data_IF_672259626975
#
_entry.id   IF_672259626975
#
_cell.length_a   1.000
_cell.length_b   1.000
_cell.length_c   1.000
_cell.angle_alpha   90.00
_cell.angle_beta   90.00
_cell.angle_gamma   90.00
#
_symmetry.space_group_name_H-M   'P 1'
#
loop_
_entity.id
_entity.type
_entity.pdbx_description
1 polymer ?
#
# COMPACT_ATOMS: atom_id res chain seq x y z
N UNK A 1 62.81 -0.70 -13.93
CA UNK A 1 64.14 0.20 -14.94
C UNK A 1 64.41 1.69 -14.46
N UNK A 2 64.42 2.16 -12.56
CA UNK A 2 64.84 3.17 -12.51
C UNK A 2 65.32 2.64 -11.55
N UNK A 3 66.26 3.22 -11.86
CA UNK A 3 68.13 2.81 -10.54
C UNK A 3 68.17 3.43 -9.24
N UNK A 4 67.82 3.15 -8.36
CA UNK A 4 68.57 3.11 -7.14
C UNK A 4 68.47 1.63 -6.50
N UNK A 5 70.52 1.64 -6.52
CA UNK A 5 71.14 0.68 -5.75
C UNK A 5 70.66 1.14 -4.44
N UNK A 6 70.17 1.35 -3.95
CA UNK A 6 69.93 1.43 -2.92
C UNK A 6 70.02 0.64 -1.48
N UNK A 7 71.29 0.87 -0.91
CA UNK A 7 71.67 0.01 -0.19
C UNK A 7 70.11 -0.62 0.94
N UNK A 8 70.55 -2.00 1.06
CA UNK A 8 69.39 -2.63 2.30
C UNK A 8 68.76 -1.90 3.16
N UNK A 9 69.71 -0.85 3.98
CA UNK A 9 69.17 -0.06 4.91
C UNK A 9 68.68 1.06 4.10
N UNK A 10 68.72 2.01 3.10
CA UNK A 10 67.66 2.74 2.57
C UNK A 10 66.59 1.87 2.08
N UNK A 11 66.38 1.02 1.33
CA UNK A 11 65.05 -0.07 1.67
C UNK A 11 64.27 -0.21 2.85
N UNK A 12 65.40 -0.59 3.68
CA UNK A 12 64.28 -0.86 5.23
C UNK A 12 63.66 0.36 5.67
N UNK A 13 64.98 1.72 5.72
CA UNK A 13 64.29 2.80 6.03
C UNK A 13 62.70 3.13 5.27
N UNK A 14 62.44 2.98 3.99
CA UNK A 14 61.29 3.46 3.23
C UNK A 14 60.67 2.78 3.86
N UNK A 15 60.83 1.06 4.10
CA UNK A 15 59.95 0.39 4.41
C UNK A 15 59.23 0.78 5.91
N UNK A 16 60.32 1.10 6.90
CA UNK A 16 59.50 1.57 8.19
C UNK A 16 58.66 2.84 8.01
N UNK A 17 59.18 4.03 6.91
CA UNK A 17 58.55 5.28 7.09
C UNK A 17 56.78 4.74 6.11
N UNK A 18 56.84 4.01 5.46
CA UNK A 18 55.43 3.43 4.73
C UNK A 18 54.94 2.28 5.43
N UNK A 19 55.49 1.54 7.05
CA UNK A 19 55.02 1.03 7.57
C UNK A 19 54.25 2.12 8.60
N UNK A 20 55.08 3.58 9.14
CA UNK A 20 53.73 4.36 9.60
C UNK A 20 53.03 5.00 8.99
N UNK A 21 53.24 5.23 7.75
CA UNK A 21 52.07 5.79 6.78
C UNK A 21 50.68 4.58 6.92
N UNK A 22 50.67 3.57 6.87
CA UNK A 22 49.97 2.20 6.69
C UNK A 22 49.16 2.51 8.38
N UNK A 23 50.36 2.37 9.36
CA UNK A 23 49.56 2.44 10.84
C UNK A 23 48.56 3.75 10.91
N UNK A 24 49.08 4.76 10.43
CA UNK A 24 48.28 5.92 10.22
C UNK A 24 47.05 6.21 9.82
N UNK A 25 46.43 5.46 9.05
CA UNK A 25 45.29 4.76 8.27
C UNK A 25 45.21 5.84 6.67
N UNK A 26 46.36 6.19 6.51
CA UNK A 26 46.53 7.05 4.87
C UNK A 26 46.68 6.11 4.19
N UNK A 27 45.86 5.55 3.12
CA UNK A 27 46.30 4.81 2.30
C UNK A 27 45.64 5.19 0.55
N UNK A 28 46.29 5.42 0.02
CA UNK A 28 46.70 5.25 -1.61
C UNK A 28 47.90 4.80 -1.84
N UNK A 29 47.99 3.27 -1.57
CA UNK A 29 49.39 2.35 -1.88
C UNK A 29 49.78 2.55 -3.40
N UNK A 30 50.91 3.14 -4.03
CA UNK A 30 50.84 3.37 -5.30
C UNK A 30 51.45 1.78 -6.00
N UNK A 31 52.00 0.75 -5.15
CA UNK A 31 51.71 -0.65 -5.39
C UNK A 31 50.53 -1.03 -5.59
N UNK A 32 49.25 -0.31 -4.91
CA UNK A 32 47.90 -0.99 -5.79
C UNK A 32 47.54 -1.05 -6.90
N UNK A 33 47.43 -0.47 -7.48
CA UNK A 33 47.69 -0.17 -9.01
C UNK A 33 48.45 -0.98 -9.91
N UNK A 34 49.67 -1.49 -9.37
CA UNK A 34 50.52 -2.34 -9.93
C UNK A 34 50.36 -3.87 -9.91
N UNK A 35 49.51 -4.39 -7.94
CA UNK A 35 48.94 -5.35 -8.32
C UNK A 35 47.58 -5.87 -9.22
N UNK A 36 46.98 -4.92 -9.11
CA UNK A 36 45.71 -4.75 -9.98
C UNK A 36 45.84 -5.13 -11.65
N UNK A 37 47.14 -4.24 -11.81
CA UNK A 37 47.40 -4.44 -13.10
C UNK A 37 48.02 -5.80 -13.65
N UNK A 38 49.05 -6.53 -12.27
CA UNK A 38 49.55 -7.76 -12.42
C UNK A 38 48.28 -8.93 -13.00
N UNK A 39 47.51 -8.88 -12.07
CA UNK A 39 46.65 -10.01 -11.91
C UNK A 39 45.55 -10.25 -12.64
N UNK A 40 45.18 -8.89 -13.75
CA UNK A 40 44.21 -8.76 -14.80
C UNK A 40 45.33 -9.00 -15.81
N UNK A 41 46.28 -9.15 -15.83
CA UNK A 41 47.30 -9.41 -17.00
C UNK A 41 47.43 -8.44 -17.78
N UNK A 42 47.59 -7.21 -17.73
CA UNK A 42 47.58 -5.61 -18.27
C UNK A 42 48.29 -5.46 -18.19
N UNK A 43 49.78 -6.25 -17.86
CA UNK A 43 51.26 -5.61 -18.03
C UNK A 43 51.28 -6.74 -18.64
N UNK A 44 52.28 -6.41 -19.88
CA UNK A 44 53.09 -7.45 -20.83
C UNK A 44 53.78 -8.51 -20.46
N UNK A 45 53.86 -9.76 -20.70
CA UNK A 45 54.53 -10.57 -20.21
C UNK A 45 56.11 -10.23 -19.95
N UNK A 46 56.31 -9.63 -18.91
CA UNK A 46 57.70 -9.46 -18.39
C UNK A 46 58.19 -10.91 -17.40
N UNK A 47 59.26 -11.96 -18.04
CA UNK A 47 59.50 -12.70 -17.34
C UNK A 47 60.71 -12.36 -16.42
N UNK A 48 60.03 -12.30 -15.39
CA UNK A 48 60.78 -12.69 -13.76
C UNK A 48 61.70 -13.82 -13.50
N UNK A 49 62.79 -13.55 -13.34
CA UNK A 49 63.30 -14.39 -12.41
C UNK A 49 62.69 -14.82 -11.23
N UNK A 50 62.13 -13.86 -10.23
CA UNK A 50 61.96 -14.11 -9.36
C UNK A 50 60.34 -12.81 -8.82
N UNK A 51 59.25 -13.83 -8.67
CA UNK A 51 57.81 -12.76 -8.52
C UNK A 51 57.87 -11.51 -7.44
N UNK A 52 57.88 -10.40 -8.18
CA UNK A 52 58.57 -9.18 -7.53
C UNK A 52 57.43 -9.04 -6.07
N UNK A 53 56.31 -9.92 -6.06
CA UNK A 53 55.54 -9.80 -4.71
C UNK A 53 55.82 -11.19 -4.23
N UNK A 54 56.69 -11.52 -4.38
CA UNK A 54 57.16 -12.82 -2.96
C UNK A 54 58.00 -12.45 -1.94
N UNK A 55 58.97 -11.51 -2.48
CA UNK A 55 60.24 -11.22 -1.55
C UNK A 55 59.90 -9.73 -0.28
N UNK A 56 58.78 -8.84 -0.95
CA UNK A 56 59.01 -7.74 0.31
C UNK A 56 58.04 -8.38 1.23
N UNK A 57 58.85 -7.89 2.35
CA UNK A 57 58.24 -7.99 3.94
C UNK A 57 56.63 -7.71 4.17
N UNK A 58 56.42 -6.71 3.52
CA UNK A 58 54.86 -6.83 3.60
C UNK A 58 53.86 -7.51 2.96
N UNK A 59 54.18 -9.23 2.65
CA UNK A 59 53.66 -9.89 2.12
C UNK A 59 53.78 -11.14 2.77
N UNK A 60 54.89 -11.11 3.93
CA UNK A 60 54.84 -12.43 4.62
C UNK A 60 53.87 -12.20 6.08
N UNK A 61 53.11 -11.03 6.08
CA UNK A 61 52.09 -11.01 7.12
C UNK A 61 50.77 -11.64 7.00
N UNK A 62 50.37 -12.62 6.61
CA UNK A 62 49.44 -13.51 6.21
C UNK A 62 48.15 -12.79 5.43
N UNK A 63 47.86 -11.28 6.02
CA UNK A 63 46.91 -10.34 5.59
C UNK A 63 46.90 -10.00 4.38
N UNK A 64 46.21 -9.97 3.02
CA UNK A 64 45.96 -9.65 1.42
C UNK A 64 45.21 -7.86 1.93
N UNK A 65 44.53 -7.70 2.50
CA UNK A 65 43.28 -6.56 2.85
C UNK A 65 42.95 -6.70 3.80
N UNK A 66 42.38 -6.05 4.43
CA UNK A 66 41.82 -5.20 5.85
C UNK A 66 40.56 -4.29 5.91
N UNK A 67 39.24 -4.22 5.87
CA UNK A 67 38.58 -3.12 5.38
C UNK A 67 37.34 -3.06 6.21
N UNK A 68 36.23 -2.11 5.99
CA UNK A 68 34.72 -2.68 6.68
C UNK A 68 33.93 -2.14 5.51
N UNK A 69 32.53 -2.82 5.60
CA UNK A 69 31.64 -2.36 4.59
C UNK A 69 30.21 -2.64 5.40
N UNK A 70 29.22 -1.33 4.77
CA UNK A 70 28.06 -1.24 5.36
C UNK A 70 27.02 -2.11 5.16
N UNK A 71 27.44 -3.14 4.24
CA UNK A 71 26.64 -4.81 4.42
C UNK A 71 27.30 -5.86 3.55
N UNK A 72 27.10 -7.31 4.05
CA UNK A 72 27.24 -8.55 3.26
C UNK A 72 26.28 -9.26 3.25
N UNK A 73 26.29 -9.66 1.87
CA UNK A 73 25.54 -10.84 1.33
C UNK A 73 23.81 -10.68 1.76
N UNK A 74 23.59 -9.63 1.49
CA UNK A 74 22.34 -9.04 2.05
C UNK A 74 22.12 -8.07 3.70
N UNK A 75 23.04 -8.41 4.14
CA UNK A 75 22.68 -8.41 5.93
C UNK A 75 23.62 -6.68 6.11
N UNK A 76 22.72 -5.69 6.23
CA UNK A 76 22.99 -4.53 6.84
C UNK A 76 23.79 -4.54 8.03
N UNK A 77 24.41 -3.41 8.13
CA UNK A 77 25.93 -3.39 9.29
C UNK A 77 26.96 -3.03 8.94
N UNK A 78 27.91 -2.91 10.18
CA UNK A 78 29.11 -2.77 10.25
C UNK A 78 30.02 -4.40 9.56
N UNK A 79 30.36 -4.44 8.76
CA UNK A 79 31.10 -5.39 8.42
C UNK A 79 32.73 -5.05 8.49
N UNK A 80 33.38 -6.28 9.26
CA UNK A 80 35.17 -6.15 9.21
C UNK A 80 35.50 -7.43 8.13
N UNK A 81 36.16 -6.84 7.15
CA UNK A 81 36.72 -7.95 6.30
C UNK A 81 37.72 -8.01 6.38
N UNK A 82 38.06 -9.17 6.51
CA UNK A 82 39.53 -9.58 6.31
C UNK A 82 40.05 -10.40 5.56
N UNK A 83 40.68 -9.99 4.41
CA UNK A 83 41.14 -11.08 2.77
C UNK A 83 42.38 -11.45 3.50
N UNK A 84 42.63 -13.12 3.56
CA UNK A 84 43.76 -13.60 3.88
C UNK A 84 44.85 -13.72 2.58
N UNK A 85 45.93 -13.94 2.74
CA UNK A 85 46.55 -14.90 1.64
C UNK A 85 46.43 -16.37 1.48
N UNK A 86 46.38 -16.81 0.59
CA UNK A 86 46.17 -18.36 0.36
C UNK A 86 48.19 -18.91 0.73
N UNK A 87 48.54 -18.53 2.47
CA UNK A 87 49.73 -19.33 2.54
C UNK A 87 49.93 -19.88 3.83
N UNK A 88 51.20 -19.94 4.55
CA UNK A 88 50.76 -20.94 5.67
C UNK A 88 50.61 -19.59 6.69
N UNK A 89 51.11 -18.53 7.07
CA UNK A 89 50.89 -17.48 7.60
C UNK A 89 48.97 -16.63 7.43
N UNK A 90 48.50 -16.95 6.43
CA UNK A 90 47.44 -16.66 6.53
C UNK A 90 46.32 -17.91 6.69
N UNK A 91 46.55 -19.09 6.28
CA UNK A 91 45.95 -20.14 7.41
C UNK A 91 45.87 -19.68 8.33
N UNK A 92 46.76 -19.66 9.05
CA UNK A 92 47.25 -19.42 10.90
C UNK A 92 46.09 -18.63 10.93
N UNK A 93 46.40 -17.07 10.69
CA UNK A 93 45.48 -16.05 10.89
C UNK A 93 44.07 -16.24 11.02
N UNK A 94 43.32 -17.54 9.66
CA UNK A 94 42.46 -17.75 9.76
C UNK A 94 41.87 -18.49 10.88
N UNK A 95 42.48 -19.50 11.32
CA UNK A 95 42.59 -20.36 11.96
C UNK A 95 42.55 -19.58 13.86
N UNK A 96 43.33 -19.06 13.84
CA UNK A 96 42.74 -17.98 14.84
C UNK A 96 42.27 -17.33 15.10
N UNK A 97 41.06 -16.47 13.63
CA UNK A 97 40.37 -16.07 13.85
C UNK A 97 38.79 -17.12 14.03
N UNK A 98 38.75 -18.07 13.52
CA UNK A 98 38.06 -18.76 13.90
C UNK A 98 37.81 -19.38 15.12
N UNK A 99 38.94 -19.30 15.99
CA UNK A 99 38.95 -19.73 16.93
C UNK A 99 38.43 -18.99 18.43
N UNK A 100 38.98 -17.50 17.71
CA UNK A 100 38.38 -15.58 18.56
C UNK A 100 37.25 -15.85 18.42
N UNK A 101 36.28 -15.93 17.63
CA UNK A 101 35.27 -15.29 17.20
C UNK A 101 34.25 -16.38 17.22
N UNK A 102 32.66 -16.91 17.68
CA UNK A 102 31.86 -17.71 17.70
C UNK A 102 31.34 -17.46 15.73
N UNK A 103 31.19 -18.67 15.64
CA UNK A 103 30.81 -18.90 14.17
C UNK A 103 29.10 -18.46 13.63
N UNK A 104 28.48 -18.39 14.73
CA UNK A 104 27.33 -17.27 14.34
C UNK A 104 27.42 -15.64 14.17
N UNK A 105 28.63 -15.21 14.30
CA UNK A 105 29.34 -13.96 14.02
C UNK A 105 30.30 -13.94 12.60
N UNK A 106 30.27 -14.46 11.93
CA UNK A 106 30.98 -14.95 10.97
C UNK A 106 30.47 -14.98 9.54
N UNK A 107 30.38 -14.06 8.57
CA UNK A 107 30.05 -14.13 7.03
C UNK A 107 28.51 -14.71 6.77
N UNK A 108 28.19 -15.63 6.40
CA UNK A 108 26.57 -16.07 6.20
C UNK A 108 25.83 -16.54 7.37
N UNK A 109 26.40 -17.06 8.15
CA UNK A 109 26.13 -17.70 9.86
C UNK A 109 25.21 -16.56 10.89
N UNK A 110 25.78 -14.86 10.24
CA UNK A 110 25.29 -13.99 10.64
C UNK A 110 23.31 -14.02 10.10
N UNK A 111 22.72 -14.52 11.54
CA UNK A 111 21.06 -14.81 10.79
C UNK A 111 20.83 -12.90 9.87
N UNK A 112 19.89 -13.48 8.94
CA UNK A 112 19.36 -12.34 7.78
C UNK A 112 18.42 -11.38 8.77
N UNK A 113 18.50 -10.04 8.68
CA UNK A 113 17.33 -9.28 9.00
C UNK A 113 16.11 -9.98 8.47
N UNK A 114 14.64 -9.44 9.72
CA UNK A 114 13.62 -10.10 8.66
C UNK A 114 13.59 -9.56 7.63
N UNK A 115 13.82 -8.14 7.40
CA UNK A 115 13.48 -7.04 6.48
C UNK A 115 14.25 -7.53 5.59
N UNK A 116 15.30 -7.90 5.60
CA UNK A 116 16.65 -8.21 4.58
C UNK A 116 15.79 -9.15 3.49
N UNK A 117 15.56 -10.20 4.22
CA UNK A 117 14.92 -11.72 3.69
C UNK A 117 13.54 -11.18 3.30
N UNK A 118 12.66 -10.50 3.29
CA UNK A 118 11.50 -9.94 2.87
C UNK A 118 12.10 -9.53 1.46
N UNK A 119 12.88 -8.79 1.90
CA UNK A 119 13.77 -7.78 0.24
C UNK A 119 13.67 -8.69 -0.35
N UNK A 120 14.78 -9.58 -0.05
CA UNK A 120 15.00 -10.86 -1.46
C UNK A 120 14.01 -11.63 -1.67
N UNK A 121 13.14 -11.87 -0.88
CA UNK A 121 11.95 -12.74 -1.54
C UNK A 121 10.99 -11.85 -2.03
N UNK A 122 10.79 -10.63 -1.92
CA UNK A 122 9.93 -9.77 -3.25
C UNK A 122 11.05 -9.73 -4.42
N UNK A 123 12.19 -10.12 -4.67
CA UNK A 123 12.75 -10.12 -6.01
C UNK A 123 12.59 -11.37 -6.39
N UNK A 124 12.83 -12.25 -5.42
CA UNK A 124 12.35 -13.67 -5.97
C UNK A 124 10.65 -13.93 -6.86
N UNK A 125 9.55 -13.02 -5.74
CA UNK A 125 8.42 -12.90 -6.37
C UNK A 125 8.36 -12.18 -7.48
N UNK A 126 9.03 -11.26 -7.87
CA UNK A 126 9.17 -10.55 -9.52
C UNK A 126 9.67 -11.71 -10.53
N UNK A 127 11.12 -12.09 -9.84
CA UNK A 127 11.32 -13.27 -10.60
C UNK A 127 10.75 -14.51 -11.59
N UNK A 128 9.91 -14.87 -10.27
CA UNK A 128 8.76 -15.47 -10.83
C UNK A 128 7.60 -15.72 -11.66
N UNK A 129 6.93 -14.23 -10.95
CA UNK A 129 5.99 -13.88 -12.26
C UNK A 129 6.64 -13.40 -13.28
N UNK A 130 7.89 -12.96 -13.81
CA UNK A 130 8.48 -13.15 -15.15
C UNK A 130 8.93 -14.20 -15.78
N UNK A 131 9.49 -15.27 -14.81
CA UNK A 131 9.00 -16.47 -15.76
C UNK A 131 7.66 -17.39 -15.61
N UNK A 132 7.15 -16.88 -14.97
CA UNK A 132 5.79 -17.35 -15.43
C UNK A 132 4.98 -16.80 -16.35
N UNK A 133 4.92 -15.29 -16.76
CA UNK A 133 4.36 -14.66 -18.36
C UNK A 133 5.34 -15.22 -19.41
N UNK A 134 6.49 -15.66 -19.13
CA UNK A 134 7.31 -16.00 -20.33
C UNK A 134 6.97 -17.26 -20.57
N UNK A 135 6.66 -18.24 -19.57
CA UNK A 135 6.42 -19.81 -20.09
C UNK A 135 4.40 -19.63 -20.37
N UNK A 136 3.46 -19.07 -20.10
CA UNK A 136 2.04 -18.69 -20.16
C UNK A 136 2.20 -18.81 -21.77
N UNK A 137 3.48 -17.16 -22.25
CA UNK A 137 3.46 -16.35 -23.61
C UNK A 137 3.50 -17.82 -24.33
N UNK A 138 4.15 -18.92 -24.04
CA UNK A 138 4.52 -20.06 -24.65
C UNK A 138 3.35 -21.11 -24.63
N UNK A 139 2.27 -21.25 -24.07
CA UNK A 139 1.17 -21.56 -23.40
C UNK A 139 1.60 -23.30 -22.99
N UNK A 140 2.33 -22.88 -21.99
CA UNK A 140 2.46 -24.23 -20.98
C UNK A 140 3.20 -23.72 -19.76
N UNK A 141 1.97 -23.06 -19.24
CA UNK A 141 2.01 -21.99 -17.95
C UNK A 141 2.69 -22.58 -17.08
N UNK A 142 3.57 -22.40 -16.24
CA UNK A 142 3.99 -23.18 -14.76
C UNK A 142 3.20 -22.79 -13.37
N UNK A 143 1.95 -23.36 -13.08
CA UNK A 143 1.40 -22.68 -12.04
C UNK A 143 2.27 -22.96 -10.57
N UNK A 144 3.18 -24.24 -10.61
CA UNK A 144 4.25 -23.68 -9.07
C UNK A 144 4.63 -22.69 -9.27
N UNK A 145 4.86 -22.18 -9.89
CA UNK A 145 5.97 -20.48 -9.73
C UNK A 145 4.67 -19.55 -9.48
N UNK A 146 3.20 -19.77 -9.81
CA UNK A 146 2.74 -18.88 -9.44
C UNK A 146 2.10 -19.05 -8.14
N UNK A 147 2.09 -20.11 -7.72
CA UNK A 147 1.60 -20.61 -6.26
C UNK A 147 3.19 -20.26 -5.53
N UNK A 148 3.96 -20.42 -5.51
CA UNK A 148 5.10 -20.08 -5.05
C UNK A 148 5.13 -18.14 -4.81
N UNK A 149 4.79 -17.76 -5.86
CA UNK A 149 4.98 -16.10 -5.44
C UNK A 149 3.71 -15.59 -4.82
N UNK A 150 2.97 -16.39 -5.10
CA UNK A 150 1.74 -16.27 -4.15
C UNK A 150 1.82 -16.17 -2.70
N UNK A 151 2.79 -17.30 -2.62
CA UNK A 151 2.80 -17.76 -0.98
C UNK A 151 3.80 -16.82 -0.61
N UNK A 152 4.82 -16.50 -1.07
CA UNK A 152 6.20 -15.74 -0.95
C UNK A 152 5.70 -14.27 -0.67
N UNK A 153 4.56 -13.70 -1.29
CA UNK A 153 3.78 -12.42 -1.69
C UNK A 153 3.15 -11.93 -0.60
N UNK A 154 2.14 -13.31 0.11
CA UNK A 154 2.00 -13.50 1.05
C UNK A 154 2.55 -13.28 2.56
N UNK A 155 3.64 -13.92 2.72
CA UNK A 155 4.34 -13.34 3.89
C UNK A 155 5.09 -12.67 3.91
N UNK A 156 5.41 -11.53 2.89
CA UNK A 156 5.91 -10.48 2.82
C UNK A 156 4.64 -9.35 3.53
N UNK A 157 3.73 -9.73 3.30
CA UNK A 157 2.22 -8.83 3.21
C UNK A 157 2.27 -9.16 4.97
N UNK A 158 2.17 -10.30 5.12
CA UNK A 158 2.14 -10.01 6.61
C UNK A 158 3.04 -9.79 7.47
N UNK A 159 4.06 -9.77 7.63
CA UNK A 159 5.32 -9.42 7.98
C UNK A 159 6.00 -7.89 7.96
N UNK A 160 6.28 -7.69 6.15
CA UNK A 160 6.36 -6.06 6.13
C UNK A 160 6.22 -5.89 5.19
N UNK A 161 4.64 -5.16 5.24
CA UNK A 161 3.66 -4.51 4.00
C UNK A 161 4.12 -3.66 3.80
N UNK A 162 5.07 -3.20 4.53
CA UNK A 162 5.84 -1.41 4.13
C UNK A 162 6.82 -1.80 2.86
N UNK A 163 6.89 -2.85 2.55
CA UNK A 163 8.09 -3.32 1.25
C UNK A 163 7.43 -2.92 -0.21
N UNK A 164 5.63 -2.68 -0.25
CA UNK A 164 5.14 -2.99 -1.57
C UNK A 164 5.13 -1.22 -1.64
N UNK A 165 6.31 -0.78 -1.95
CA UNK A 165 6.43 0.95 -2.27
C UNK A 165 6.26 1.10 -4.15
N UNK A 166 5.25 1.93 -4.23
CA UNK A 166 5.09 2.46 -5.32
C UNK A 166 4.46 1.36 -6.30
N UNK A 167 5.02 0.81 -7.65
CA UNK A 167 4.68 -0.39 -8.55
C UNK A 167 4.73 -1.75 -7.67
N UNK A 168 5.71 -1.78 -6.90
CA UNK A 168 4.68 -3.41 -6.16
C UNK A 168 4.14 -3.55 -5.36
N UNK A 169 3.02 -2.72 -5.49
CA UNK A 169 1.68 -3.07 -5.32
C UNK A 169 0.98 -3.86 -6.22
N UNK A 170 1.59 -3.19 -7.51
CA UNK A 170 0.59 -4.31 -9.04
C UNK A 170 1.21 -5.53 -8.99
N UNK A 171 2.28 -6.24 -8.38
CA UNK A 171 2.00 -7.50 -8.81
C UNK A 171 1.21 -8.26 -8.38
N UNK A 172 0.19 -7.89 -7.07
CA UNK A 172 -1.15 -8.36 -6.89
C UNK A 172 -1.86 -8.36 -8.07
N UNK A 173 -2.09 -7.42 -8.86
CA UNK A 173 -2.93 -7.41 -9.83
C UNK A 173 -2.44 -8.41 -10.83
N UNK A 174 -1.23 -7.96 -11.48
CA UNK A 174 -0.65 -8.81 -12.27
C UNK A 174 -0.73 -10.79 -11.60
N UNK A 175 -0.69 -11.25 -10.27
CA UNK A 175 -0.87 -12.44 -9.96
C UNK A 175 -2.58 -12.38 -10.20
N UNK A 176 -3.50 -11.74 -10.09
CA UNK A 176 -5.13 -11.84 -10.31
C UNK A 176 -4.84 -12.36 -11.56
N UNK A 177 -4.81 -11.63 -12.46
CA UNK A 177 -4.86 -12.27 -14.19
C UNK A 177 -4.80 -13.32 -14.52
N UNK A 178 -3.35 -13.80 -14.07
CA UNK A 178 -2.87 -15.21 -14.38
C UNK A 178 -3.65 -16.32 -13.55
N UNK A 179 -4.18 -16.08 -12.21
CA UNK A 179 -4.96 -16.69 -11.45
C UNK A 179 -6.61 -17.16 -12.48
N UNK A 180 -7.08 -15.53 -13.15
CA UNK A 180 -8.59 -15.76 -13.60
C UNK A 180 -8.09 -16.06 -14.53
N UNK A 181 -6.63 -16.30 -15.50
CA UNK A 181 -6.43 -17.37 -17.05
C UNK A 181 -6.54 -18.49 -16.95
N UNK A 182 -6.11 -19.09 -15.02
CA UNK A 182 -6.53 -20.40 -14.82
C UNK A 182 -7.56 -20.79 -14.01
N UNK A 183 -8.66 -19.74 -14.15
CA UNK A 183 -10.08 -19.96 -13.71
C UNK A 183 -10.41 -19.99 -12.15
N UNK A 184 -8.85 -19.99 -11.38
CA UNK A 184 -9.45 -20.20 -10.12
C UNK A 184 -9.72 -18.28 -9.73
N UNK A 185 -10.81 -18.10 -9.82
CA UNK A 185 -11.86 -16.97 -9.20
C UNK A 185 -11.07 -16.35 -7.96
N UNK A 186 -11.21 -17.34 -7.13
CA UNK A 186 -10.51 -17.69 -5.59
C UNK A 186 -9.51 -16.94 -5.34
N UNK A 187 -8.53 -17.63 -5.80
CA UNK A 187 -7.44 -16.57 -6.10
C UNK A 187 -6.74 -15.47 -6.38
N UNK A 188 -7.62 -15.60 -7.64
CA UNK A 188 -7.37 -13.66 -7.84
C UNK A 188 -8.05 -12.65 -7.26
N UNK A 189 -9.13 -13.35 -6.76
CA UNK A 189 -9.83 -12.35 -6.22
C UNK A 189 -9.28 -11.93 -4.23
N UNK A 190 -8.72 -12.76 -4.28
CA UNK A 190 -7.49 -12.58 -2.99
C UNK A 190 -6.37 -11.45 -3.25
N UNK A 191 -6.11 -12.01 -4.74
CA UNK A 191 -4.96 -11.02 -4.70
C UNK A 191 -5.47 -9.29 -4.82
N UNK A 192 -6.58 -9.62 -5.50
CA UNK A 192 -7.12 -8.23 -5.77
C UNK A 192 -7.79 -7.57 -4.40
N UNK A 193 -8.26 -8.10 -2.99
CA UNK A 193 -8.24 -7.65 -1.76
C UNK A 193 -6.73 -7.20 -1.39
N UNK A 194 -5.70 -8.43 -1.49
CA UNK A 194 -4.36 -7.83 -1.21
C UNK A 194 -4.02 -6.80 -1.67
N UNK A 195 -4.11 -6.03 -2.84
CA UNK A 195 -4.20 -4.47 -3.47
C UNK A 195 -5.05 -3.47 -2.74
N UNK A 196 -6.19 -3.99 -2.63
CA UNK A 196 -7.24 -3.04 -1.67
C UNK A 196 -6.66 -2.79 -0.30
N UNK A 197 -6.05 -3.49 0.23
CA UNK A 197 -5.49 -3.15 1.46
C UNK A 197 -4.07 -2.75 1.64
N UNK A 198 -3.35 -2.72 0.87
CA UNK A 198 -2.32 -1.96 0.70
C UNK A 198 -2.86 -0.44 0.04
N UNK A 199 -3.69 -0.12 -0.99
CA UNK A 199 -4.03 1.15 -1.15
C UNK A 199 -5.21 1.48 -0.66
N UNK A 200 -5.45 1.78 0.23
CA UNK A 200 -6.71 2.34 1.04
C UNK A 200 -7.27 3.24 0.29
N UNK A 201 -8.53 3.67 -0.13
CA UNK A 201 -9.34 5.23 -0.81
C UNK A 201 -8.90 5.02 -2.33
N UNK A 202 -8.36 3.68 -2.48
CA UNK A 202 -7.80 3.79 -4.40
C UNK A 202 -9.30 2.38 -4.68
N UNK A 203 -9.81 3.26 -5.73
CA UNK A 203 -10.92 2.17 -6.46
C UNK A 203 -10.46 1.25 -7.31
N UNK A 204 -8.96 1.27 -8.04
CA UNK A 204 -8.70 0.32 -8.83
C UNK A 204 -8.87 -1.20 -8.47
N UNK A 205 -8.17 -1.46 -7.23
CA UNK A 205 -8.61 -3.12 -7.06
C UNK A 205 -9.75 -3.60 -7.33
N UNK A 206 -10.71 -2.44 -6.58
CA UNK A 206 -12.56 -2.58 -6.60
C UNK A 206 -13.29 -2.92 -8.05
N UNK A 207 -12.33 -1.98 -9.20
CA UNK A 207 -12.76 -2.11 -9.99
C UNK A 207 -12.46 -3.34 -10.99
N UNK A 208 -10.64 -3.90 -10.98
CA UNK A 208 -11.11 -5.12 -11.29
C UNK A 208 -11.63 -6.13 -10.67
N UNK A 209 -11.34 -6.22 -9.28
CA UNK A 209 -12.52 -7.12 -8.99
C UNK A 209 -13.79 -7.55 -8.89
N UNK A 210 -14.61 -6.32 -9.61
CA UNK A 210 -15.82 -6.06 -10.07
C UNK A 210 -15.74 -6.65 -11.53
N UNK A 211 -14.46 -6.58 -12.26
CA UNK A 211 -14.77 -6.60 -13.82
C UNK A 211 -14.23 -8.46 -13.86
N UNK A 212 -13.57 -8.82 -13.01
CA UNK A 212 -13.20 -10.30 -13.26
C UNK A 212 -14.40 -10.78 -12.64
N UNK A 213 -15.26 -10.80 -11.88
CA UNK A 213 -16.01 -11.38 -11.35
C UNK A 213 -17.43 -11.26 -12.29
N UNK A 214 -17.83 -10.22 -12.80
CA UNK A 214 -18.52 -9.99 -14.08
C UNK A 214 -17.80 -10.85 -15.15
N UNK A 215 -16.70 -10.94 -15.50
CA UNK A 215 -16.48 -11.69 -16.68
C UNK A 215 -16.77 -12.91 -16.32
N UNK A 216 -16.87 -13.58 -15.27
CA UNK A 216 -17.23 -15.15 -14.61
C UNK A 216 -18.86 -15.22 -14.73
N UNK A 217 -19.47 -14.13 -15.13
CA UNK A 217 -20.84 -14.37 -14.86
C UNK A 217 -21.53 -13.79 -13.36
N UNK A 218 -20.49 -13.71 -12.33
CA UNK A 218 -21.06 -13.77 -11.18
C UNK A 218 -21.27 -12.39 -10.32
N UNK A 219 -22.57 -11.74 -11.22
CA UNK A 219 -23.08 -10.33 -10.85
C UNK A 219 -23.33 -9.86 -10.08
N UNK A 220 -23.49 -10.82 -8.74
CA UNK A 220 -23.79 -10.28 -7.15
C UNK A 220 -22.66 -10.26 -6.86
N UNK A 221 -21.15 -10.57 -6.66
CA UNK A 221 -20.32 -10.64 -6.08
C UNK A 221 -19.38 -9.32 -7.02
N UNK A 222 -19.52 -9.12 -8.62
CA UNK A 222 -19.40 -8.24 -9.04
C UNK A 222 -20.15 -7.43 -8.62
N UNK A 223 -21.13 -6.87 -8.66
CA UNK A 223 -21.75 -5.33 -7.84
C UNK A 223 -21.66 -5.31 -6.47
N UNK A 224 -21.23 -6.33 -6.02
CA UNK A 224 -20.63 -5.67 -4.27
C UNK A 224 -19.19 -5.28 -4.58
N UNK A 225 -18.58 -5.66 -5.20
CA UNK A 225 -17.29 -5.18 -5.74
C UNK A 225 -17.06 -3.49 -5.73
N UNK A 226 -17.77 -3.39 -6.99
CA UNK A 226 -18.23 -2.00 -7.60
C UNK A 226 -18.81 -1.38 -6.37
N UNK A 227 -19.74 -1.31 -6.14
CA UNK A 227 -20.63 -0.63 -5.21
C UNK A 227 -19.20 -0.35 -4.01
N UNK A 228 -18.40 -1.16 -3.51
CA UNK A 228 -17.06 -1.47 -2.32
C UNK A 228 -16.29 -0.15 -3.30
N UNK A 229 -15.83 -0.29 -4.55
CA UNK A 229 -15.54 0.97 -4.95
C UNK A 229 -15.67 2.25 -5.08
N UNK A 230 -17.00 2.57 -5.16
CA UNK A 230 -18.00 3.95 -5.27
C UNK A 230 -17.83 4.21 -3.80
N UNK A 231 -17.59 4.07 -2.41
CA UNK A 231 -17.46 4.29 -1.51
C UNK A 231 -16.21 4.97 -1.24
N UNK A 232 -15.10 4.73 -2.02
CA UNK A 232 -13.59 5.46 -2.12
C UNK A 232 -14.08 6.46 -2.93
N UNK A 233 -14.44 6.55 -4.05
CA UNK A 233 -14.86 7.51 -5.13
C UNK A 233 -16.01 7.59 -5.50
N UNK A 234 -16.90 8.03 -5.12
CA UNK A 234 -18.22 8.06 -5.44
C UNK A 234 -18.92 8.43 -7.25
N UNK A 235 -17.74 9.11 -7.71
CA UNK A 235 -16.96 9.45 -9.11
C UNK A 235 -16.37 8.82 -10.12
N UNK A 236 -15.94 7.53 -9.84
CA UNK A 236 -15.52 6.98 -10.83
C UNK A 236 -15.98 6.07 -11.64
N UNK A 237 -15.90 6.59 -13.40
CA UNK A 237 -16.69 6.78 -13.91
C UNK A 237 -16.84 5.33 -14.63
N UNK A 238 -16.07 4.81 -14.58
CA UNK A 238 -15.90 3.19 -15.27
C UNK A 238 -16.18 2.00 -13.80
N UNK A 239 -16.55 2.44 -13.10
CA UNK A 239 -16.73 1.75 -12.00
C UNK A 239 -18.24 2.00 -12.09
N UNK A 240 -19.15 3.36 -12.18
CA UNK A 240 -20.33 3.54 -12.98
C UNK A 240 -20.87 2.76 -14.35
N UNK A 241 -20.11 2.89 -15.11
CA UNK A 241 -20.13 2.15 -16.08
C UNK A 241 -20.17 0.39 -16.28
N UNK A 242 -19.31 0.08 -15.60
CA UNK A 242 -20.27 -1.14 -15.36
C UNK A 242 -20.89 -1.36 -14.30
N UNK A 243 -21.01 -1.02 -13.49
CA UNK A 243 -22.34 -1.21 -12.21
C UNK A 243 -23.28 -0.91 -13.21
N UNK A 244 -23.47 0.06 -13.90
CA UNK A 244 -24.74 0.46 -15.13
C UNK A 244 -25.09 -0.85 -16.25
N UNK A 245 -23.80 -1.93 -16.49
CA UNK A 245 -24.29 -3.02 -17.60
C UNK A 245 -24.99 -4.03 -16.66
N UNK A 246 -24.41 -4.25 -15.25
CA UNK A 246 -25.30 -4.95 -14.60
C UNK A 246 -26.79 -4.76 -13.85
N UNK A 247 -27.09 -3.43 -13.67
CA UNK A 247 -28.59 -2.66 -13.84
C UNK A 247 -29.12 -2.75 -14.73
N UNK A 248 -28.70 -2.14 -15.94
CA UNK A 248 -29.49 -2.47 -17.48
C UNK A 248 -30.31 -3.96 -17.92
N UNK A 249 -28.74 -5.06 -17.29
CA UNK A 249 -29.76 -6.43 -17.84
C UNK A 249 -30.54 -7.13 -16.44
N UNK A 250 -31.56 -7.15 -16.74
CA UNK A 250 -32.29 -8.11 -16.28
C UNK A 250 -32.28 -9.21 -15.47
N UNK A 251 -31.58 -10.25 -16.06
CA UNK A 251 -31.28 -11.57 -15.80
C UNK A 251 -29.98 -11.07 -15.08
N UNK A 252 -29.02 -10.24 -15.14
CA UNK A 252 -28.26 -9.55 -13.88
C UNK A 252 -28.62 -9.08 -13.10
N UNK A 253 -29.33 -8.66 -12.81
CA UNK A 253 -29.98 -7.75 -11.61
C UNK A 253 -30.75 -9.22 -10.75
N UNK A 254 -31.81 -9.94 -11.80
CA UNK A 254 -31.65 -11.22 -10.43
C UNK A 254 -30.84 -12.28 -10.13
N UNK A 255 -29.65 -12.41 -10.85
CA UNK A 255 -29.06 -13.01 -9.95
C UNK A 255 -28.18 -12.19 -8.76
N UNK A 256 -27.76 -11.00 -9.05
CA UNK A 256 -27.30 -9.77 -8.19
C UNK A 256 -28.37 -10.16 -6.72
N UNK A 257 -29.45 -9.73 -7.00
CA UNK A 257 -30.42 -9.78 -5.75
C UNK A 257 -30.45 -11.21 -5.12
N UNK A 258 -30.25 -12.48 -5.99
CA UNK A 258 -30.14 -13.65 -4.97
C UNK A 258 -28.94 -14.14 -4.27
N UNK A 259 -27.92 -13.44 -4.55
CA UNK A 259 -26.58 -13.22 -4.10
C UNK A 259 -26.21 -12.30 -2.68
N UNK A 260 -27.02 -11.15 -3.08
CA UNK A 260 -27.49 -10.65 -1.52
C UNK A 260 -28.13 -10.84 -0.40
N UNK A 261 -29.16 -11.38 -1.37
CA UNK A 261 -30.41 -12.50 0.01
C UNK A 261 -29.12 -13.39 0.48
N UNK A 262 -28.24 -14.17 -0.05
CA UNK A 262 -27.36 -15.07 0.66
C UNK A 262 -26.84 -14.17 1.62
N UNK A 263 -26.09 -13.17 0.90
CA UNK A 263 -25.16 -12.80 1.68
C UNK A 263 -25.57 -12.33 2.81
N UNK A 264 -26.55 -11.59 3.38
CA UNK A 264 -27.25 -11.52 4.42
C UNK A 264 -27.40 -12.32 5.56
N UNK A 265 -27.82 -13.64 5.18
CA UNK A 265 -27.96 -14.75 5.42
C UNK A 265 -27.58 -15.61 6.16
N UNK A 266 -26.06 -15.69 5.24
CA UNK A 266 -24.90 -16.25 5.67
C UNK A 266 -23.74 -15.37 6.39
N UNK A 267 -23.67 -13.80 6.73
CA UNK A 267 -22.90 -13.21 6.55
C UNK A 267 -23.61 -11.76 6.97
N UNK A 268 -24.18 -11.46 8.23
CA UNK A 268 -25.24 -10.75 8.39
C UNK A 268 -24.06 -9.49 9.08
N UNK A 269 -23.10 -9.41 8.56
CA UNK A 269 -22.35 -7.90 8.98
C UNK A 269 -23.01 -6.54 8.40
N UNK A 270 -23.01 -5.47 8.86
CA UNK A 270 -23.51 -3.95 8.51
C UNK A 270 -23.21 -3.41 7.36
N UNK A 271 -21.81 -3.89 7.01
CA UNK A 271 -21.40 -3.50 5.71
C UNK A 271 -22.21 -4.10 4.60
N UNK A 272 -22.28 -5.15 4.95
CA UNK A 272 -23.06 -6.15 3.94
C UNK A 272 -24.23 -5.79 3.10
N UNK A 273 -25.02 -5.61 4.85
CA UNK A 273 -26.47 -4.49 4.45
C UNK A 273 -26.34 -3.72 3.89
N UNK A 274 -25.09 -2.44 4.24
CA UNK A 274 -25.34 -1.20 3.54
C UNK A 274 -25.23 -1.02 2.39
N UNK A 275 -24.07 -2.48 1.64
CA UNK A 275 -23.95 -2.53 0.39
C UNK A 275 -25.06 -3.25 -0.45
N UNK A 276 -25.91 -3.95 0.27
CA UNK A 276 -27.16 -4.47 -0.32
C UNK A 276 -28.06 -3.35 -0.51
N UNK A 277 -28.27 -2.92 0.37
CA UNK A 277 -29.06 -1.24 0.49
C UNK A 277 -29.21 -0.41 -0.74
N UNK A 278 -27.52 -0.02 -1.08
CA UNK A 278 -27.15 1.03 -1.63
C UNK A 278 -27.44 -0.10 -3.58
N UNK A 279 -27.29 -1.27 -3.55
CA UNK A 279 -27.74 -2.03 -5.07
C UNK A 279 -29.49 -1.74 -5.04
N UNK A 280 -30.01 -2.53 -3.94
CA UNK A 280 -31.47 -1.93 -4.00
C UNK A 280 -31.71 -0.89 -4.33
N UNK A 281 -31.23 0.02 -3.71
CA UNK A 281 -31.50 1.79 -4.48
C UNK A 281 -31.32 1.80 -6.00
N UNK A 282 -30.36 1.87 -6.21
CA UNK A 282 -29.73 1.29 -7.86
C UNK A 282 -30.86 1.17 -8.85
N UNK A 283 -31.46 -0.33 -8.31
CA UNK A 283 -32.34 -0.73 -9.03
C UNK A 283 -34.03 -0.14 -8.86
N UNK A 284 -34.30 1.07 -8.22
CA UNK A 284 -35.35 1.61 -7.73
C UNK A 284 -35.93 0.68 -6.77
N UNK A 285 -35.34 -0.61 -6.24
CA UNK A 285 -36.15 -0.71 -4.88
C UNK A 285 -36.15 -0.17 -3.71
N UNK A 286 -36.85 1.18 -3.45
CA UNK A 286 -36.61 1.85 -2.36
C UNK A 286 -37.39 1.21 -1.06
N UNK A 287 -38.31 0.96 -1.40
CA UNK A 287 -38.78 -0.16 -0.07
C UNK A 287 -38.18 -1.09 0.38
N UNK A 288 -37.15 -1.85 -0.26
CA UNK A 288 -36.66 -2.79 0.26
C UNK A 288 -35.29 -2.90 0.53
N UNK A 289 -34.49 -1.51 -0.06
CA UNK A 289 -33.65 -0.60 0.82
C UNK A 289 -33.50 -0.52 2.00
N UNK A 290 -34.83 0.66 2.08
CA UNK A 290 -35.13 0.95 3.32
C UNK A 290 -35.51 -0.07 4.43
N UNK A 291 -35.63 -1.26 4.15
CA UNK A 291 -35.87 -2.37 4.94
C UNK A 291 -34.60 -3.10 5.42
N UNK A 292 -33.66 -2.91 4.11
CA UNK A 292 -32.36 -3.71 4.30
C UNK A 292 -31.30 -2.58 5.07
N UNK A 293 -31.62 -1.43 4.81
CA UNK A 293 -30.44 -0.62 6.48
C UNK A 293 -31.19 -0.44 7.33
N UNK A 294 -32.36 -0.65 7.14
CA UNK A 294 -32.92 -0.52 8.73
C UNK A 294 -32.38 -2.07 9.77
N UNK A 295 -32.15 -3.10 8.65
CA UNK A 295 -31.68 -4.25 9.55
C UNK A 295 -30.44 -3.70 9.99
N UNK A 296 -29.27 -3.03 8.87
CA UNK A 296 -27.88 -2.63 8.54
C UNK A 296 -27.89 -2.47 10.09
N UNK A 297 -28.43 -1.17 10.30
CA UNK A 297 -28.19 -0.09 11.66
C UNK A 297 -28.54 -0.61 12.94
N UNK A 298 -29.59 -1.73 12.62
CA UNK A 298 -29.80 -2.56 13.82
C UNK A 298 -28.76 -3.69 14.26
N UNK A 299 -28.23 -4.04 13.09
CA UNK A 299 -27.07 -4.84 14.12
C UNK A 299 -26.03 -4.87 14.05
N UNK A 300 -25.93 -3.43 13.74
CA UNK A 300 -24.55 -2.26 14.07
C UNK A 300 -24.46 -2.24 15.37
N UNK A 301 -23.06 -2.11 15.87
CA UNK A 301 -22.71 -1.91 17.28
C UNK A 301 -23.01 -0.18 16.85
N UNK A 302 -22.78 0.45 18.13
CA UNK A 302 -22.96 1.92 18.13
C UNK A 302 -21.67 2.72 17.13
N UNK A 303 -20.40 2.47 17.26
CA UNK A 303 -19.31 2.77 17.23
C UNK A 303 -19.16 2.25 15.34
N UNK A 304 -20.14 1.80 14.80
CA UNK A 304 -19.49 1.37 13.08
C UNK A 304 -20.33 1.93 12.69
N UNK A 305 -19.41 2.73 11.12
CA UNK A 305 -19.30 3.62 10.68
C UNK A 305 -20.51 3.25 9.35
N UNK A 306 -20.74 2.02 9.01
CA UNK A 306 -21.77 1.27 8.37
C UNK A 306 -22.71 1.68 9.06
N UNK A 307 -23.14 1.87 10.10
CA UNK A 307 -24.39 2.23 10.95
C UNK A 307 -24.94 3.67 10.44
N UNK A 308 -23.48 4.53 10.35
CA UNK A 308 -24.32 5.71 10.02
C UNK A 308 -24.83 5.78 9.20
N UNK A 309 -23.93 4.84 7.92
CA UNK A 309 -24.26 5.14 6.56
C UNK A 309 -26.28 5.02 6.07
N UNK A 310 -25.81 3.17 6.78
CA UNK A 310 -27.36 3.21 6.27
C UNK A 310 -28.76 3.93 7.48
N UNK A 311 -28.21 4.74 8.13
CA UNK A 311 -29.67 5.15 8.50
C UNK A 311 -29.36 6.68 8.15
N UNK A 312 -28.62 7.23 7.54
CA UNK A 312 -28.00 8.19 6.26
C UNK A 312 -29.29 8.25 5.32
N UNK A 313 -28.65 7.12 4.48
CA UNK A 313 -29.69 6.47 3.49
C UNK A 313 -30.85 6.19 3.49
N UNK A 314 -31.19 5.85 4.96
CA UNK A 314 -32.42 5.39 5.10
C UNK A 314 -33.34 6.78 5.17
N UNK A 315 -32.58 7.67 6.09
CA UNK A 315 -33.70 9.24 6.19
C UNK A 315 -33.52 9.85 4.62
N UNK A 316 -32.61 9.71 3.95
CA UNK A 316 -32.60 10.36 2.34
C UNK A 316 -33.93 9.28 1.62
N UNK A 317 -34.15 8.26 1.51
CA UNK A 317 -35.22 7.54 0.93
C UNK A 317 -36.67 7.90 1.69
N UNK A 318 -36.80 8.13 2.66
CA UNK A 318 -37.95 8.90 3.79
C UNK A 318 -37.83 9.89 3.15
N UNK A 319 -36.81 10.98 2.97
CA UNK A 319 -37.22 12.16 3.00
C UNK A 319 -37.32 12.61 1.22
N UNK A 320 -37.07 11.43 0.69
CA UNK A 320 -37.58 11.56 -0.76
C UNK A 320 -38.74 11.09 -1.55
N UNK A 321 -39.46 10.46 -0.20
CA UNK A 321 -40.92 10.03 0.35
C UNK A 321 -41.72 11.08 0.32
N UNK A 322 -41.64 11.91 1.29
CA UNK A 322 -42.38 13.20 2.19
C UNK A 322 -42.56 12.71 3.52
N UNK A 323 -42.06 11.40 3.54
CA UNK A 323 -42.18 11.00 5.18
C UNK A 323 -40.97 11.17 6.23
N UNK A 324 -41.60 12.50 6.42
CA UNK A 324 -40.32 13.68 7.53
C UNK A 324 -40.34 12.96 8.56
N UNK A 325 -41.72 12.55 9.05
CA UNK A 325 -41.23 11.43 10.39
C UNK A 325 -40.20 10.62 10.76
N UNK A 326 -40.82 9.88 9.64
CA UNK A 326 -39.04 8.80 9.86
C UNK A 326 -38.03 9.17 9.27
N UNK A 327 -38.23 10.35 8.65
CA UNK A 327 -36.77 10.28 8.22
C UNK A 327 -35.94 12.05 9.34
N UNK A 328 -36.83 12.19 9.97
CA UNK A 328 -36.57 13.02 11.46
C UNK A 328 -35.58 11.67 12.17
N UNK A 329 -36.80 10.66 12.41
CA UNK A 329 -36.54 9.44 13.72
C UNK A 329 -34.79 9.20 12.96
N UNK A 330 -34.62 8.61 12.06
CA UNK A 330 -33.22 8.25 11.60
C UNK A 330 -32.00 9.09 11.25
N UNK A 331 -32.48 10.51 11.05
CA UNK A 331 -31.14 11.83 10.99
C UNK A 331 -31.04 11.44 12.93
N UNK A 332 -31.99 11.58 13.84
CA UNK A 332 -31.49 11.70 15.26
C UNK A 332 -30.76 10.49 15.62
N UNK A 333 -31.13 9.34 15.53
CA UNK A 333 -30.23 8.30 15.24
C UNK A 333 -28.85 8.22 15.27
N UNK A 334 -28.64 8.97 14.03
CA UNK A 334 -27.89 9.33 13.39
C UNK A 334 -26.49 9.78 14.18
N UNK A 335 -27.20 10.89 14.38
CA UNK A 335 -26.92 12.51 15.46
C UNK A 335 -26.60 11.58 16.89
N UNK A 336 -27.48 10.62 17.41
CA UNK A 336 -26.91 10.76 18.84
C UNK A 336 -25.85 9.68 18.77
N UNK A 337 -25.42 8.90 18.41
CA UNK A 337 -24.41 8.10 17.74
C UNK A 337 -22.99 9.20 17.01
N UNK A 338 -23.28 9.65 16.30
CA UNK A 338 -22.52 11.09 15.65
C UNK A 338 -22.98 12.42 15.46
N UNK A 339 -22.57 13.09 16.24
CA UNK A 339 -23.25 14.52 16.94
C UNK A 339 -22.64 15.28 15.81
N UNK A 340 -21.58 15.37 15.37
CA UNK A 340 -21.00 16.28 14.30
C UNK A 340 -20.45 15.77 13.08
N UNK A 341 -21.11 14.52 12.25
CA UNK A 341 -21.64 13.83 11.16
C UNK A 341 -21.88 14.85 10.42
N UNK A 342 -21.19 15.33 9.40
CA UNK A 342 -21.55 16.33 8.10
C UNK A 342 -22.78 16.38 7.38
N UNK A 343 -22.86 14.56 7.05
CA UNK A 343 -23.91 14.13 5.97
C UNK A 343 -24.99 14.43 6.38
N UNK A 344 -25.24 13.51 8.16
CA UNK A 344 -25.94 13.55 8.76
C UNK A 344 -26.86 14.95 9.00
N UNK A 345 -25.77 16.01 9.54
CA UNK A 345 -26.09 17.57 9.64
C UNK A 345 -26.72 18.17 8.55
N UNK A 346 -26.29 17.61 7.27
CA UNK A 346 -26.97 18.55 5.95
C UNK A 346 -28.25 17.86 5.62
N UNK A 347 -28.83 16.48 6.38
CA UNK A 347 -29.88 16.10 6.13
C UNK A 347 -30.72 16.45 6.93
N UNK A 348 -30.47 16.88 8.87
CA UNK A 348 -31.19 17.46 9.29
C UNK A 348 -31.73 18.84 8.69
N UNK A 349 -30.77 19.91 8.09
CA UNK A 349 -30.84 21.31 7.56
C UNK A 349 -31.84 20.81 6.51
N UNK A 350 -31.76 20.02 5.50
CA UNK A 350 -32.52 19.90 4.84
C UNK A 350 -33.94 19.11 5.37
N UNK A 351 -34.64 18.81 6.06
CA UNK A 351 -35.31 18.23 6.76
C UNK A 351 -36.19 19.17 7.38
N UNK A 352 -35.64 19.98 8.16
CA UNK A 352 -36.06 21.46 9.08
C UNK A 352 -36.54 22.54 8.18
N UNK A 353 -35.36 22.68 6.92
CA UNK A 353 -36.46 23.64 5.46
C UNK A 353 -37.47 23.28 5.34
N UNK A 354 -37.78 21.73 5.27
CA UNK A 354 -39.19 21.42 4.36
C UNK A 354 -40.33 21.73 5.32
N UNK A 355 -39.55 21.39 6.64
CA UNK A 355 -40.94 21.25 7.87
C UNK A 355 -41.18 23.27 8.42
N UNK A 356 -40.16 23.69 7.63
CA UNK A 356 -40.23 25.46 8.09
C UNK A 356 -40.13 25.75 10.06
N UNK A 357 -39.31 24.86 10.42
CA UNK A 357 -38.79 24.89 11.91
C UNK A 357 -37.42 25.46 12.26
N UNK A 358 -37.55 26.61 12.34
CA UNK A 358 -36.70 28.08 12.17
C UNK A 358 -35.53 27.92 13.54
N UNK A 359 -35.89 26.96 14.51
CA UNK A 359 -35.32 27.12 15.54
C UNK A 359 -34.21 25.48 15.70
N UNK A 360 -35.09 24.56 15.14
CA UNK A 360 -34.08 23.28 15.04
C UNK A 360 -33.04 23.41 13.89
N UNK A 361 -33.33 24.25 12.76
CA UNK A 361 -32.41 25.00 11.32
C UNK A 361 -31.64 25.58 11.91
N UNK A 362 -31.72 26.56 12.57
CA UNK A 362 -30.69 27.73 12.99
C UNK A 362 -29.41 26.69 13.43
N UNK A 363 -29.96 25.83 14.49
CA UNK A 363 -28.98 24.80 15.19
C UNK A 363 -28.14 23.93 14.39
N UNK A 364 -28.83 23.25 13.50
CA UNK A 364 -28.05 22.08 12.93
C UNK A 364 -26.91 22.96 11.75
N UNK A 365 -27.69 24.13 11.26
CA UNK A 365 -26.73 24.58 10.45
C UNK A 365 -25.91 25.64 10.99
N UNK A 366 -25.88 25.60 12.13
CA UNK A 366 -24.55 25.91 13.07
C UNK A 366 -23.65 24.93 13.01
N UNK A 367 -24.10 24.04 13.76
CA UNK A 367 -23.01 22.89 13.67
C UNK A 367 -22.31 22.51 12.88
N UNK A 368 -23.46 22.44 11.43
CA UNK A 368 -23.13 21.96 9.85
C UNK A 368 -21.78 22.49 9.51
N UNK A 369 -22.03 24.29 9.07
CA UNK A 369 -20.96 25.66 9.25
C UNK A 369 -20.07 25.38 10.34
N UNK A 370 -19.89 25.24 11.62
CA UNK A 370 -18.61 24.44 11.93
C UNK A 370 -18.03 23.53 11.41
N UNK A 371 -18.85 22.60 11.24
CA UNK A 371 -17.65 20.77 10.95
C UNK A 371 -17.22 21.40 9.54
N UNK A 372 -18.10 22.31 8.86
CA UNK A 372 -17.90 22.53 7.08
C UNK A 372 -18.04 23.59 6.99
N UNK A 373 -16.83 24.78 7.10
CA UNK A 373 -16.94 26.13 6.83
C UNK A 373 -17.53 26.60 5.27
N UNK A 374 -17.07 25.65 4.72
CA UNK A 374 -17.26 25.93 3.36
C UNK A 374 -18.69 25.62 2.95
N UNK A 375 -19.62 24.60 3.40
CA UNK A 375 -21.01 24.37 3.14
C UNK A 375 -21.89 24.67 2.43
N UNK A 376 -22.19 24.89 1.63
CA UNK A 376 -23.06 26.12 1.01
C UNK A 376 -24.65 25.57 1.73
N UNK A 377 -25.05 24.39 1.50
CA UNK A 377 -26.44 24.33 2.19
C UNK A 377 -26.25 24.77 3.53
N UNK A 378 -25.13 24.55 4.80
CA UNK A 378 -25.12 25.29 5.82
C UNK A 378 -25.57 26.48 5.67
N UNK A 379 -24.85 27.06 5.05
CA UNK A 379 -24.45 28.61 5.09
C UNK A 379 -25.57 29.47 4.31
N UNK A 380 -26.43 28.97 3.58
CA UNK A 380 -27.50 29.20 3.02
C UNK A 380 -28.44 28.86 4.16
N UNK A 381 -28.55 27.71 4.44
CA UNK A 381 -29.69 27.65 5.16
C UNK A 381 -29.49 28.90 6.68
N UNK A 382 -28.13 29.18 7.38
CA UNK A 382 -28.40 29.51 8.47
C UNK A 382 -28.17 31.08 8.12
N UNK A 383 -28.24 31.68 6.67
CA UNK A 383 -28.22 33.09 5.92
C UNK A 383 -30.35 33.08 6.23
N UNK A 384 -30.59 31.94 5.99
CA UNK A 384 -32.18 32.12 5.46
C UNK A 384 -32.65 32.25 7.19
N UNK A 385 -32.64 31.44 8.27
CA UNK A 385 -32.93 31.67 9.78
C UNK A 385 -32.64 32.73 10.21
N UNK A 386 -31.65 33.29 10.44
CA UNK A 386 -30.98 34.44 10.48
C UNK A 386 -31.55 35.77 10.09
N UNK A 387 -32.55 35.47 8.47
CA UNK A 387 -33.41 36.68 8.00
C UNK A 387 -34.65 36.64 8.84
N UNK A 388 -34.94 35.40 8.91
CA UNK A 388 -36.47 35.14 9.38
C UNK A 388 -36.36 35.55 11.29
N UNK A 389 -35.15 35.57 11.38
CA UNK A 389 -35.11 36.18 13.15
C UNK A 389 -34.57 37.50 13.43
N UNK A 390 -34.56 38.23 11.95
CA UNK A 390 -34.41 39.80 12.13
C UNK A 390 -32.92 40.10 11.88
N UNK A 391 -32.23 39.20 12.10
CA UNK A 391 -30.56 38.96 12.49
C UNK A 391 -29.47 39.18 10.84
N UNK A 392 -30.28 41.06 10.24
CA UNK A 392 -30.15 41.02 8.50
C UNK A 392 -28.24 41.39 8.20
N UNK A 393 -27.98 41.58 9.68
CA UNK A 393 -26.18 41.97 9.21
C UNK A 393 -25.55 40.53 9.37
N UNK A 394 -26.02 39.59 10.26
CA UNK A 394 -25.10 38.37 10.17
C UNK A 394 -25.56 37.70 9.05
N UNK A 395 -27.03 37.49 8.82
CA UNK A 395 -27.13 36.72 7.20
C UNK A 395 -26.52 37.45 6.36
N UNK A 396 -26.53 38.54 5.90
CA UNK A 396 -25.54 39.26 4.79
C UNK A 396 -24.41 38.43 4.63
N UNK A 397 -23.81 38.12 5.91
CA UNK A 397 -22.22 37.89 6.02
C UNK A 397 -22.32 36.54 5.32
N UNK A 398 -23.27 35.39 5.80
CA UNK A 398 -23.23 34.07 5.55
C UNK A 398 -23.64 34.02 4.04
N UNK A 399 -24.74 35.09 3.45
CA UNK A 399 -24.75 34.94 2.03
C UNK A 399 -23.65 35.39 1.18
N UNK A 400 -22.97 36.61 1.64
CA UNK A 400 -21.61 36.80 0.94
C UNK A 400 -20.47 35.48 0.76
N UNK A 401 -20.43 34.53 1.98
CA UNK A 401 -20.02 33.61 2.04
C UNK A 401 -20.09 32.46 0.47
N UNK A 402 -21.40 32.17 0.66
CA UNK A 402 -22.28 31.07 -0.07
C UNK A 402 -21.80 32.23 -1.48
N UNK A 403 -21.85 33.10 -2.01
CA UNK A 403 -21.54 33.70 -3.36
C UNK A 403 -19.94 33.75 -3.28
N UNK A 404 -19.60 33.90 -2.61
CA UNK A 404 -17.85 33.63 -2.66
C UNK A 404 -17.49 31.74 -3.23
N UNK A 405 -17.86 31.25 -1.94
CA UNK A 405 -18.24 29.64 -2.69
C UNK A 405 -18.11 29.46 -3.85
N UNK A 406 -19.47 29.75 -4.04
CA UNK A 406 -20.02 29.37 -5.52
C UNK A 406 -19.39 29.74 -6.75
N UNK A 407 -18.89 31.07 -6.36
CA UNK A 407 -17.77 31.96 -8.06
C UNK A 407 -16.28 30.95 -7.68
N UNK A 408 -15.89 30.16 -6.53
CA UNK A 408 -14.75 29.59 -6.74
C UNK A 408 -14.97 28.29 -7.06
N UNK A 409 -16.04 27.44 -7.23
CA UNK A 409 -16.57 26.36 -7.55
C UNK A 409 -16.56 26.86 -9.18
N UNK A 410 -17.16 27.79 -9.72
CA UNK A 410 -17.11 27.88 -10.76
C UNK A 410 -16.03 28.31 -12.22
N UNK A 411 -14.34 28.54 -10.76
CA UNK A 411 -13.72 28.92 -11.62
C UNK A 411 -12.88 27.86 -11.88
#
# INVERSE_FOLDING_TARGET
>A
LLGLESTKKEALALQEEYLAGLDAGKTYSPWFGLEGQFYMNITEKLQWQHHPFLEYPVWEKGFRRIYTQKSYCYRPGHWLVLKLRDNKAGREVRDKVKATFPEERMGTNVPMPLESEMILKLRTVKYWLHCYSYWQIQADPKPNLLHGAYAAAEEILQHCPHLYIGDDVYIWEEMARYWEDLKELNNAARCLLNQAQLQPGKTEAWLNLGAMYYGASLYGPAAAAYLRGLRFDPDDCYIKHNLNNIIEDKFAVAKARVYFNQCLEEDPDPFNFLIAGDFHCLIGKYDAAARIYRKGARVADSGNRAKLRCLTELAEIYFAKNDYAQAEIAVDQALSVWPDDDVALELAVKLELANGNNVELKEYARRLVRVQPNSVVGQRALARCLLALGEAKEAKQHAMKVKKITQEMSS
#
